data_IF_285098328599
#
_entry.id   IF_285098328599
#
_cell.length_a   1.000
_cell.length_b   1.000
_cell.length_c   1.000
_cell.angle_alpha   90.00
_cell.angle_beta   90.00
_cell.angle_gamma   90.00
#
_symmetry.space_group_name_H-M   'P 1'
#
loop_
_entity.id
_entity.type
_entity.pdbx_description
1 polymer ?
#
# COMPACT_ATOMS: atom_id res chain seq x y z
N UNK A 1 -37.59 22.10 -58.65
CA UNK A 1 -36.40 22.01 -58.36
C UNK A 1 -36.77 22.79 -57.24
N UNK A 2 -37.23 22.20 -55.77
CA UNK A 2 -37.54 22.56 -54.76
C UNK A 2 -36.87 21.74 -53.23
N UNK A 3 -36.48 23.17 -52.53
CA UNK A 3 -35.47 22.67 -51.49
C UNK A 3 -36.19 22.40 -50.52
N UNK A 4 -35.85 21.55 -49.87
CA UNK A 4 -36.33 21.07 -48.31
C UNK A 4 -35.42 21.48 -47.68
N UNK A 5 -35.88 22.96 -46.79
CA UNK A 5 -35.51 23.11 -45.56
C UNK A 5 -35.81 21.57 -44.26
N UNK A 6 -35.24 20.96 -43.49
CA UNK A 6 -35.33 20.44 -42.20
C UNK A 6 -34.53 21.57 -41.10
N UNK A 7 -35.42 21.87 -40.44
CA UNK A 7 -35.43 22.56 -39.57
C UNK A 7 -35.11 21.67 -37.78
N UNK A 8 -33.74 21.32 -37.96
CA UNK A 8 -33.85 20.10 -36.48
C UNK A 8 -33.93 21.34 -35.48
N UNK A 9 -35.48 20.80 -34.58
CA UNK A 9 -35.29 21.42 -33.08
C UNK A 9 -34.49 20.70 -32.16
N UNK A 10 -33.86 21.48 -31.56
CA UNK A 10 -32.95 21.18 -30.58
C UNK A 10 -33.55 21.20 -29.31
N UNK A 11 -34.31 20.35 -28.49
CA UNK A 11 -34.62 20.06 -27.00
C UNK A 11 -33.75 19.75 -25.87
N UNK A 12 -32.95 20.65 -25.53
CA UNK A 12 -32.19 20.70 -24.72
C UNK A 12 -33.05 20.49 -23.46
N UNK A 13 -33.72 19.32 -22.69
CA UNK A 13 -33.78 18.95 -21.28
C UNK A 13 -32.67 19.35 -20.28
N UNK A 14 -32.89 19.99 -19.94
CA UNK A 14 -31.99 20.23 -18.32
C UNK A 14 -32.38 19.47 -17.05
N UNK A 15 -31.59 18.66 -16.64
CA UNK A 15 -31.90 17.54 -15.53
C UNK A 15 -30.70 18.17 -14.79
N UNK A 16 -31.35 19.24 -13.69
CA UNK A 16 -30.99 20.04 -12.59
C UNK A 16 -30.87 18.29 -11.62
N UNK A 17 -30.35 17.83 -11.39
CA UNK A 17 -30.29 16.90 -10.09
C UNK A 17 -29.78 17.70 -8.77
N UNK A 18 -30.67 17.80 -8.26
CA UNK A 18 -30.19 18.36 -6.95
C UNK A 18 -29.61 17.27 -6.65
N UNK A 19 -28.10 17.29 -6.06
CA UNK A 19 -27.20 16.55 -5.17
C UNK A 19 -27.39 16.90 -3.79
N UNK A 20 -28.35 16.18 -3.27
CA UNK A 20 -27.92 16.72 -1.76
C UNK A 20 -27.18 16.37 -1.11
N UNK A 21 -25.93 17.47 -0.71
CA UNK A 21 -24.75 16.64 0.07
C UNK A 21 -25.23 16.40 1.68
N UNK A 22 -25.61 15.45 2.11
CA UNK A 22 -25.80 14.42 3.37
C UNK A 22 -24.34 14.73 3.67
N UNK A 23 -23.83 15.82 5.13
CA UNK A 23 -22.38 15.66 5.57
C UNK A 23 -22.46 14.38 6.28
N UNK A 24 -22.33 13.31 5.75
CA UNK A 24 -22.05 12.40 6.78
C UNK A 24 -20.74 12.20 6.97
N UNK A 25 -20.49 12.68 8.54
CA UNK A 25 -19.54 13.36 9.46
C UNK A 25 -19.23 12.08 9.80
N UNK A 26 -18.93 10.76 9.57
CA UNK A 26 -18.64 9.51 9.81
C UNK A 26 -17.16 9.37 10.50
N UNK A 27 -17.11 9.68 11.81
CA UNK A 27 -15.85 9.68 12.58
C UNK A 27 -15.29 7.81 12.40
N UNK A 28 -13.92 7.78 11.97
CA UNK A 28 -13.70 5.97 11.83
C UNK A 28 -14.33 5.23 12.59
N UNK A 29 -15.06 4.41 12.40
CA UNK A 29 -15.54 3.32 13.40
C UNK A 29 -14.12 2.57 14.18
N UNK A 30 -14.26 2.34 15.62
CA UNK A 30 -13.16 1.66 16.03
C UNK A 30 -13.29 0.29 15.58
N UNK A 31 -12.63 -0.25 15.01
CA UNK A 31 -12.97 -1.53 14.84
C UNK A 31 -11.85 -2.72 15.91
N UNK A 32 -12.16 -3.30 17.03
CA UNK A 32 -11.85 -4.20 17.62
C UNK A 32 -11.85 -5.33 16.51
N UNK A 33 -10.82 -6.43 16.62
CA UNK A 33 -10.68 -7.31 15.23
C UNK A 33 -11.20 -8.17 15.28
N UNK A 34 -12.79 -8.17 15.06
CA UNK A 34 -13.75 -7.99 14.78
C UNK A 34 -14.38 -7.86 13.99
N UNK A 35 -14.51 -7.94 12.39
CA UNK A 35 -14.99 -7.03 11.30
C UNK A 35 -14.20 -6.36 10.48
N UNK A 36 -13.76 -6.23 9.28
CA UNK A 36 -12.80 -5.24 8.74
C UNK A 36 -14.10 -4.49 8.35
N UNK A 37 -14.02 -3.01 8.93
CA UNK A 37 -14.84 -2.04 7.94
C UNK A 37 -14.21 -1.65 6.86
N UNK A 38 -14.95 -2.10 5.99
CA UNK A 38 -14.47 -1.14 4.69
C UNK A 38 -15.10 0.42 4.50
N UNK A 39 -13.96 0.94 4.18
CA UNK A 39 -14.05 2.45 3.79
C UNK A 39 -13.48 2.48 2.43
N UNK A 40 -14.30 3.55 2.10
CA UNK A 40 -14.61 3.88 0.96
C UNK A 40 -13.49 5.14 0.47
N UNK A 41 -12.96 5.24 -0.93
CA UNK A 41 -11.71 5.73 -1.33
C UNK A 41 -11.89 7.80 -1.02
N UNK A 42 -12.83 8.11 -0.65
CA UNK A 42 -12.74 9.29 -0.18
C UNK A 42 -12.73 9.37 1.31
N UNK A 43 -12.99 7.87 1.99
CA UNK A 43 -12.74 7.77 3.81
C UNK A 43 -11.20 7.81 3.94
N UNK A 44 -10.12 7.63 2.76
CA UNK A 44 -8.33 7.13 2.74
C UNK A 44 -8.39 8.51 2.11
N UNK A 45 -8.68 9.31 1.54
CA UNK A 45 -8.22 10.60 1.16
C UNK A 45 -8.58 11.46 2.35
N UNK A 46 -9.27 11.47 2.98
CA UNK A 46 -9.65 12.13 4.02
C UNK A 46 -9.28 11.88 5.84
N UNK A 47 -8.59 10.64 5.21
CA UNK A 47 -7.95 10.42 6.52
C UNK A 47 -6.98 11.28 7.32
N UNK A 48 -7.11 11.19 8.52
CA UNK A 48 -6.35 12.36 9.89
C UNK A 48 -5.50 11.73 10.77
N UNK A 49 -4.37 11.86 10.39
CA UNK A 49 -3.53 11.19 11.59
C UNK A 49 -4.27 11.88 13.09
N UNK A 50 -4.22 10.24 14.44
CA UNK A 50 -5.11 10.63 15.02
C UNK A 50 -3.58 10.28 16.77
N UNK A 51 -3.38 11.13 16.86
CA UNK A 51 -2.13 11.11 18.31
C UNK A 51 -2.58 10.68 19.28
N UNK A 52 -3.82 10.04 19.55
CA UNK A 52 -4.58 9.89 20.88
C UNK A 52 -5.06 8.37 20.60
N UNK A 53 -5.02 7.71 19.68
CA UNK A 53 -5.66 6.49 19.10
C UNK A 53 -4.62 5.18 19.15
N UNK A 54 -4.09 5.12 20.17
CA UNK A 54 -3.19 3.74 20.07
C UNK A 54 -3.89 2.37 19.88
N UNK A 55 -3.06 1.95 19.38
CA UNK A 55 -3.58 0.48 19.16
C UNK A 55 -4.80 0.36 18.48
N UNK A 56 -5.10 0.90 17.46
CA UNK A 56 -6.06 0.41 16.13
C UNK A 56 -5.60 0.37 15.18
N UNK A 57 -5.63 -0.72 14.65
CA UNK A 57 -5.82 -1.04 13.04
C UNK A 57 -6.55 -0.23 12.30
N UNK A 58 -6.13 0.40 11.31
CA UNK A 58 -7.54 0.77 10.20
C UNK A 58 -7.44 0.32 9.19
N UNK A 59 -8.29 -0.23 8.16
CA UNK A 59 -8.24 -1.06 7.10
C UNK A 59 -9.21 0.21 6.21
N UNK A 60 -9.10 0.76 4.79
CA UNK A 60 -9.39 1.29 4.20
C UNK A 60 -9.72 0.77 2.44
N UNK A 61 -10.36 0.75 1.85
CA UNK A 61 -10.77 -0.30 1.09
C UNK A 61 -11.03 -1.77 0.70
N UNK A 62 -11.47 -2.06 0.01
CA UNK A 62 -11.84 -3.73 0.41
C UNK A 62 -11.02 -4.75 -0.47
N UNK A 63 -10.56 -5.82 0.45
CA UNK A 63 -9.68 -7.07 -0.23
C UNK A 63 -10.81 -8.15 -0.82
N UNK A 64 -10.32 -7.90 -2.51
CA UNK A 64 -11.34 -9.00 -3.21
C UNK A 64 -11.06 -10.38 -3.15
N UNK A 65 -9.98 -10.74 -3.17
CA UNK A 65 -9.18 -11.88 -2.76
C UNK A 65 -7.77 -12.03 -1.61
N UNK A 66 -7.67 -13.07 -0.93
CA UNK A 66 -6.20 -12.95 -0.28
C UNK A 66 -4.96 -12.63 -1.37
N UNK A 67 -4.07 -13.15 -0.55
CA UNK A 67 -2.55 -12.98 -0.96
C UNK A 67 -2.18 -14.70 -1.09
N UNK A 68 -1.50 -15.19 -1.51
CA UNK A 68 -1.19 -16.60 -1.64
C UNK A 68 0.20 -16.62 -1.88
N UNK A 69 0.85 -17.79 -1.15
CA UNK A 69 2.38 -18.16 -1.03
C UNK A 69 2.77 -18.97 -2.84
N UNK A 70 3.94 -18.95 -2.84
CA UNK A 70 4.96 -18.94 -1.88
C UNK A 70 5.03 -17.19 -1.78
N UNK A 71 5.39 -16.91 -0.62
CA UNK A 71 5.61 -15.10 -0.83
C UNK A 71 7.60 -15.38 -0.44
N UNK A 72 7.62 -14.03 -1.29
CA UNK A 72 9.65 -13.33 -1.39
C UNK A 72 9.05 -12.16 -0.28
N UNK A 73 9.54 -11.95 0.66
CA UNK A 73 9.97 -10.75 1.65
C UNK A 73 11.46 -10.39 0.85
N UNK A 74 11.09 -8.94 0.69
CA UNK A 74 12.55 -8.23 0.66
C UNK A 74 12.25 -6.56 1.07
N UNK A 75 13.50 -5.85 1.12
CA UNK A 75 13.79 -4.90 1.58
C UNK A 75 13.84 -3.44 0.36
N UNK A 76 13.48 -2.40 0.31
CA UNK A 76 13.68 -1.13 -0.24
C UNK A 76 15.11 0.03 0.49
N UNK A 77 16.17 -0.13 0.43
CA UNK A 77 16.72 1.06 1.04
C UNK A 77 17.32 0.14 2.39
N UNK A 78 17.13 -1.22 2.43
CA UNK A 78 17.95 -1.47 3.69
C UNK A 78 17.34 -1.25 5.29
N UNK A 79 16.55 -0.93 5.37
CA UNK A 79 16.05 -0.42 6.57
C UNK A 79 15.67 -1.90 7.29
N UNK A 80 15.89 -1.75 8.39
CA UNK A 80 15.05 -2.64 9.52
C UNK A 80 14.00 -3.61 9.54
N UNK A 81 12.86 -2.46 8.50
CA UNK A 81 12.04 -2.98 8.11
C UNK A 81 11.36 -4.41 7.91
N UNK A 82 12.36 -4.79 6.90
CA UNK A 82 12.40 -5.78 6.21
C UNK A 82 12.67 -6.95 7.20
N UNK A 83 13.62 -6.85 8.18
CA UNK A 83 13.49 -8.16 9.08
C UNK A 83 12.17 -8.17 10.28
N UNK A 84 11.99 -6.86 10.39
CA UNK A 84 10.46 -6.74 11.16
C UNK A 84 9.25 -7.20 10.35
N UNK A 85 9.25 -7.22 9.12
CA UNK A 85 8.46 -8.14 8.20
C UNK A 85 8.70 -9.43 8.01
N UNK A 86 9.72 -10.32 8.34
CA UNK A 86 10.05 -11.70 8.14
C UNK A 86 9.72 -12.22 9.64
N UNK A 87 9.50 -10.89 10.73
CA UNK A 87 8.93 -11.80 11.84
C UNK A 87 7.77 -11.79 12.30
N UNK A 88 7.31 -10.66 11.47
CA UNK A 88 5.50 -10.99 11.18
C UNK A 88 5.51 -12.12 10.95
N UNK A 89 5.54 -12.62 9.33
CA UNK A 89 5.88 -13.71 8.45
C UNK A 89 5.85 -14.86 9.58
N UNK A 90 6.56 -15.10 9.81
CA UNK A 90 7.24 -16.08 11.15
C UNK A 90 6.06 -16.25 11.86
N UNK A 91 5.17 -15.44 12.62
CA UNK A 91 3.99 -15.36 13.35
C UNK A 91 2.77 -15.67 12.56
N UNK A 92 2.62 -15.62 11.13
CA UNK A 92 1.39 -15.88 10.11
C UNK A 92 1.17 -17.68 10.37
N UNK A 93 2.64 -18.51 9.79
CA UNK A 93 2.61 -20.06 10.19
C UNK A 93 1.32 -20.57 9.17
N UNK A 94 0.96 -19.38 8.26
CA UNK A 94 -0.41 -19.68 7.29
C UNK A 94 -0.06 -19.70 6.06
N UNK A 95 1.66 -19.27 5.71
CA UNK A 95 1.67 -19.06 4.20
C UNK A 95 3.36 -19.78 3.97
N UNK A 96 3.61 -20.26 3.20
CA UNK A 96 5.23 -20.20 2.96
C UNK A 96 6.07 -19.10 2.44
N UNK A 97 7.20 -18.68 2.73
CA UNK A 97 7.78 -17.22 2.59
C UNK A 97 9.27 -17.62 2.46
N UNK A 98 9.72 -16.90 1.66
CA UNK A 98 11.42 -16.87 1.46
C UNK A 98 11.75 -14.77 2.40
N UNK A 99 12.82 -14.92 3.02
CA UNK A 99 13.08 -13.68 3.19
C UNK A 99 14.57 -13.49 2.85
N UNK A 100 14.96 -12.50 1.56
CA UNK A 100 15.83 -12.24 1.08
C UNK A 100 15.80 -10.51 1.18
N UNK A 101 16.71 -9.92 1.74
CA UNK A 101 16.52 -8.52 1.59
C UNK A 101 17.32 -7.73 0.42
N UNK A 102 17.90 -8.30 -0.07
CA UNK A 102 18.67 -8.38 -1.47
C UNK A 102 18.36 -8.67 -2.69
N UNK A 103 17.17 -9.47 -2.70
CA UNK A 103 16.64 -10.07 -3.57
C UNK A 103 16.31 -9.65 -5.15
N UNK A 104 16.42 -10.38 -6.11
CA UNK A 104 16.35 -10.04 -7.53
C UNK A 104 15.63 -10.10 -8.33
N UNK A 105 15.16 -9.65 -9.42
CA UNK A 105 14.05 -10.89 -10.26
C UNK A 105 14.30 -12.06 -10.62
N UNK A 106 15.88 -12.47 -10.33
CA UNK A 106 15.95 -13.92 -10.32
C UNK A 106 15.34 -14.94 -9.40
N UNK A 107 14.97 -14.52 -8.35
CA UNK A 107 14.10 -14.48 -7.10
C UNK A 107 12.65 -14.74 -7.03
N UNK A 108 12.06 -14.22 -8.30
CA UNK A 108 11.02 -14.16 -8.32
C UNK A 108 10.20 -15.35 -9.11
N UNK A 109 10.96 -16.87 -8.98
CA UNK A 109 10.66 -17.66 -10.35
C UNK A 109 9.79 -18.40 -9.10
N UNK A 110 8.50 -19.11 -9.47
CA UNK A 110 7.20 -19.46 -8.48
C UNK A 110 6.71 -18.62 -7.10
N UNK A 111 7.45 -17.42 -7.16
CA UNK A 111 6.63 -16.77 -6.17
C UNK A 111 5.29 -15.61 -6.48
N UNK A 112 4.26 -16.19 -6.04
CA UNK A 112 3.06 -15.57 -5.87
C UNK A 112 2.58 -14.27 -5.39
N UNK A 113 3.24 -13.82 -4.29
CA UNK A 113 3.37 -12.36 -3.90
C UNK A 113 4.73 -11.91 -3.18
N UNK A 114 5.01 -10.61 -3.61
CA UNK A 114 6.11 -10.30 -2.82
C UNK A 114 5.76 -9.23 -1.83
N UNK A 115 6.13 -9.01 -0.89
CA UNK A 115 6.32 -8.64 0.51
C UNK A 115 7.50 -7.20 0.25
N UNK A 116 7.48 -5.69 0.19
CA UNK A 116 8.04 -5.16 0.28
C UNK A 116 8.04 -4.34 0.79
N UNK A 117 9.33 -4.51 2.05
CA UNK A 117 9.38 -3.50 3.08
C UNK A 117 10.66 -2.38 2.69
N UNK A 118 9.81 -1.07 2.56
CA UNK A 118 10.36 0.01 1.78
C UNK A 118 10.64 1.45 2.93
N UNK A 119 11.90 1.77 3.29
CA UNK A 119 12.42 2.55 3.78
C UNK A 119 14.35 2.41 3.66
N UNK A 120 14.53 3.63 3.65
CA UNK A 120 16.05 4.14 3.58
C UNK A 120 17.43 3.79 5.02
N UNK A 121 18.50 2.96 4.84
CA UNK A 121 18.79 3.20 6.42
C UNK A 121 20.50 2.97 5.54
N UNK A 122 20.88 3.60 5.61
CA UNK A 122 22.85 4.54 5.11
C UNK A 122 23.50 2.84 6.20
N UNK A 123 22.88 2.74 7.19
CA UNK A 123 23.78 1.87 8.39
C UNK A 123 23.29 0.48 7.70
N UNK A 124 22.47 -0.11 7.07
CA UNK A 124 21.83 -0.98 6.36
C UNK A 124 22.51 -1.03 5.13
N UNK A 125 22.48 -0.72 4.04
CA UNK A 125 23.38 -0.43 3.09
C UNK A 125 25.05 -0.68 3.10
N UNK A 126 24.82 -0.10 3.84
CA UNK A 126 27.10 -0.31 4.50
C UNK A 126 26.90 -2.00 4.93
N UNK A 127 26.24 -2.42 5.73
CA UNK A 127 26.11 -3.81 6.45
C UNK A 127 25.40 -4.76 4.95
N UNK A 128 24.89 -4.37 3.99
CA UNK A 128 24.96 -5.09 2.78
C UNK A 128 25.87 -4.84 1.89
N UNK A 129 26.69 -4.31 2.11
CA UNK A 129 27.69 -3.82 1.19
C UNK A 129 27.76 -2.99 0.04
N UNK A 130 26.30 -2.17 0.00
CA UNK A 130 25.83 -2.13 -1.12
C UNK A 130 25.79 -0.39 -1.38
N UNK A 131 26.26 0.50 -2.13
CA UNK A 131 25.85 1.60 -2.37
C UNK A 131 24.37 2.38 -2.73
N UNK A 132 24.12 3.74 -2.54
CA UNK A 132 22.11 4.05 -2.49
C UNK A 132 22.21 3.32 -4.16
N UNK A 133 22.84 4.33 -4.94
CA UNK A 133 22.91 4.10 -6.31
C UNK A 133 22.78 2.28 -6.82
N UNK A 134 23.17 1.18 -5.88
CA UNK A 134 23.45 0.11 -6.50
C UNK A 134 21.77 -0.16 -5.66
N UNK A 135 21.73 0.16 -4.95
CA UNK A 135 20.34 -0.32 -4.38
C UNK A 135 19.25 0.40 -5.06
N UNK A 136 19.37 1.52 -5.30
CA UNK A 136 18.30 2.05 -6.64
C UNK A 136 18.28 1.56 -7.46
N UNK A 137 19.43 0.99 -8.46
CA UNK A 137 19.33 0.01 -9.56
C UNK A 137 18.78 -0.98 -9.31
N UNK A 138 19.44 -1.89 -8.64
CA UNK A 138 18.52 -3.49 -7.85
C UNK A 138 16.91 -3.20 -7.78
N UNK A 139 16.25 -2.21 -6.85
CA UNK A 139 15.33 -1.67 -6.57
C UNK A 139 14.08 -1.67 -8.21
N UNK A 140 14.69 -0.74 -9.05
CA UNK A 140 14.15 -0.34 -10.09
C UNK A 140 14.36 -1.80 -11.17
N UNK A 141 14.94 -2.35 -11.08
CA UNK A 141 14.87 -3.61 -11.83
C UNK A 141 14.53 -4.60 -11.41
N UNK A 142 14.24 -5.04 -10.25
CA UNK A 142 13.23 -5.99 -9.28
C UNK A 142 11.65 -5.68 -9.83
N UNK A 143 11.52 -4.03 -9.70
CA UNK A 143 10.03 -4.17 -10.15
C UNK A 143 9.31 -3.93 -11.04
N UNK A 144 10.71 -3.80 -11.97
CA UNK A 144 10.14 -4.11 -13.82
C UNK A 144 10.20 -5.69 -14.14
N UNK A 145 10.82 -6.20 -13.25
CA UNK A 145 10.97 -7.75 -12.97
C UNK A 145 9.42 -8.28 -12.66
N UNK A 146 9.35 -7.83 -11.75
CA UNK A 146 8.09 -8.08 -10.29
C UNK A 146 6.44 -7.87 -11.35
N UNK A 147 6.81 -6.62 -12.26
CA UNK A 147 5.47 -6.26 -13.44
C UNK A 147 5.28 -7.16 -14.09
N UNK A 148 6.69 -7.60 -14.93
CA UNK A 148 6.89 -8.63 -15.79
C UNK A 148 6.42 -10.18 -15.31
N UNK A 149 6.90 -10.36 -14.30
CA UNK A 149 5.73 -11.96 -13.69
C UNK A 149 4.52 -11.75 -13.24
N UNK A 150 4.10 -10.72 -13.35
CA UNK A 150 2.48 -10.51 -12.97
C UNK A 150 2.38 -10.67 -11.55
N UNK A 151 3.04 -10.72 -10.38
CA UNK A 151 3.29 -10.52 -9.06
C UNK A 151 2.90 -10.21 -8.22
N UNK A 152 1.40 -10.40 -7.20
CA UNK A 152 1.33 -9.47 -6.37
C UNK A 152 2.15 -8.63 -5.71
N UNK A 153 2.01 -7.67 -5.37
CA UNK A 153 2.71 -6.84 -4.95
C UNK A 153 2.29 -6.04 -3.32
N UNK A 154 2.99 -6.05 -2.83
CA UNK A 154 2.83 -5.34 -1.06
C UNK A 154 3.54 -4.46 -0.37
N UNK A 155 3.02 -3.36 -0.54
CA UNK A 155 4.44 -2.25 -0.14
C UNK A 155 4.22 -1.89 1.45
N UNK A 156 5.01 -2.07 2.44
CA UNK A 156 5.27 -1.92 4.03
C UNK A 156 5.69 -0.64 4.01
N UNK A 157 5.54 0.18 4.88
CA UNK A 157 6.10 1.24 5.38
C UNK A 157 6.15 1.13 7.10
N UNK A 158 6.33 0.39 7.62
CA UNK A 158 6.17 -0.24 9.66
C UNK A 158 7.34 0.50 9.94
N UNK A 159 8.04 1.28 9.48
CA UNK A 159 9.23 2.13 10.70
C UNK A 159 8.75 3.44 10.59
N UNK A 160 7.44 3.88 10.59
CA UNK A 160 7.17 4.72 11.05
C UNK A 160 7.72 6.34 10.82
N UNK A 161 7.02 7.58 11.45
CA UNK A 161 7.84 9.01 10.74
C UNK A 161 9.45 8.83 11.00
N UNK A 162 9.99 7.92 12.07
CA UNK A 162 11.44 8.15 11.75
C UNK A 162 12.34 7.60 10.41
N UNK A 163 11.02 6.75 9.66
CA UNK A 163 11.51 6.13 8.69
C UNK A 163 11.37 6.96 7.32
N UNK A 164 10.94 8.37 7.38
CA UNK A 164 10.14 8.91 6.75
C UNK A 164 11.27 9.53 6.06
N UNK A 165 11.46 10.32 4.73
CA UNK A 165 12.17 11.03 4.37
C UNK A 165 12.55 11.07 2.55
N UNK A 166 12.91 11.92 1.88
CA UNK A 166 13.06 11.89 0.63
C UNK A 166 13.88 10.89 0.24
N UNK A 167 14.78 9.87 0.38
CA UNK A 167 15.40 8.84 0.54
C UNK A 167 14.64 7.31 0.49
N UNK A 168 13.94 7.03 1.55
CA UNK A 168 12.20 6.22 1.68
C UNK A 168 11.54 6.80 0.82
N UNK A 169 11.01 7.78 0.88
CA UNK A 169 9.97 7.79 -0.12
C UNK A 169 10.20 7.73 -1.63
N UNK A 170 11.34 7.98 -2.05
CA UNK A 170 11.67 7.38 -3.45
C UNK A 170 11.57 6.29 -3.57
N UNK A 171 11.96 5.38 -2.59
CA UNK A 171 11.38 3.44 -2.60
C UNK A 171 10.23 3.58 -2.61
N UNK A 172 9.29 4.36 -1.74
CA UNK A 172 8.05 4.16 -1.83
C UNK A 172 7.25 3.99 -3.18
N UNK A 173 7.81 5.32 -3.66
CA UNK A 173 7.12 5.89 -4.89
C UNK A 173 7.66 4.95 -5.79
N UNK A 174 8.20 4.32 -5.89
CA UNK A 174 8.90 2.96 -7.01
C UNK A 174 7.66 1.49 -6.96
N UNK A 175 7.37 1.36 -5.77
CA UNK A 175 6.57 0.31 -5.13
C UNK A 175 5.14 0.68 -5.34
N UNK A 176 4.55 1.82 -5.04
CA UNK A 176 3.18 1.80 -4.71
C UNK A 176 2.19 2.13 -5.97
N UNK A 177 3.07 2.63 -7.25
CA UNK A 177 2.60 1.91 -8.39
C UNK A 177 1.92 0.71 -9.18
N UNK A 178 2.89 -0.46 -8.24
CA UNK A 178 2.62 -1.58 -8.48
C UNK A 178 1.38 -2.71 -7.51
N UNK A 179 1.35 -1.71 -6.09
CA UNK A 179 1.26 -2.39 -5.29
C UNK A 179 -0.51 -2.72 -5.12
N UNK A 180 -0.64 -3.84 -5.04
CA UNK A 180 -2.36 -4.63 -4.90
C UNK A 180 -2.70 -4.31 -3.29
N UNK A 181 -1.56 -4.19 -2.25
CA UNK A 181 -1.86 -3.26 -0.92
C UNK A 181 -1.23 -2.69 -0.49
N UNK A 182 -1.26 -2.13 0.60
CA UNK A 182 -0.64 -0.84 1.53
C UNK A 182 -0.91 -1.54 2.89
N UNK A 183 0.52 -1.45 3.79
CA UNK A 183 0.39 -1.49 5.41
C UNK A 183 1.81 -0.38 5.47
N UNK A 184 1.18 0.41 6.33
CA UNK A 184 1.87 1.48 6.73
C UNK A 184 1.66 2.10 8.34
N UNK A 185 2.84 2.41 8.81
CA UNK A 185 2.74 2.91 10.59
C UNK A 185 1.93 4.00 10.03
N UNK A 186 0.87 3.78 11.47
CA UNK A 186 0.09 5.69 11.23
C UNK A 186 0.81 6.77 11.18
N UNK A 187 2.12 6.91 12.19
CA UNK A 187 3.06 8.01 12.27
C UNK A 187 3.45 8.04 10.83
N UNK A 188 3.97 7.15 10.05
CA UNK A 188 4.45 7.39 8.84
C UNK A 188 3.29 7.56 7.61
N UNK A 189 2.85 7.93 8.09
CA UNK A 189 1.48 8.59 6.79
C UNK A 189 0.62 10.05 7.52
N UNK A 190 1.55 10.65 8.32
CA UNK A 190 1.23 12.01 8.76
C UNK A 190 0.79 13.02 8.14
N UNK A 191 1.36 12.96 6.69
CA UNK A 191 1.26 13.63 5.61
C UNK A 191 0.43 13.03 4.42
N UNK A 192 -0.68 11.95 5.24
CA UNK A 192 -1.22 11.50 4.04
C UNK A 192 -0.72 10.84 2.75
N UNK A 193 0.85 10.50 2.63
CA UNK A 193 0.82 10.28 1.51
C UNK A 193 0.70 8.55 0.61
N UNK A 194 0.79 8.53 1.76
CA UNK A 194 0.42 6.76 1.53
C UNK A 194 -1.39 6.34 1.31
N UNK A 195 -2.01 7.29 2.11
CA UNK A 195 -3.43 7.15 1.90
C UNK A 195 -4.32 7.78 1.00
N UNK A 196 -3.50 9.27 0.37
CA UNK A 196 -3.97 9.50 -1.06
C UNK A 196 -3.65 8.68 -2.16
N UNK A 197 -2.33 8.23 -2.17
CA UNK A 197 -1.88 7.77 -2.95
C UNK A 197 -3.18 6.19 -3.44
N UNK A 198 -3.52 5.59 -2.05
CA UNK A 198 -4.50 4.39 -1.97
C UNK A 198 -5.32 4.60 -2.62
N UNK A 199 -6.24 5.96 -2.29
CA UNK A 199 -7.02 6.37 -2.79
C UNK A 199 -7.37 7.17 -3.99
N UNK A 200 -6.43 7.40 -4.74
CA UNK A 200 -6.29 7.75 -5.56
C UNK A 200 -6.45 6.25 -6.82
N UNK A 201 -6.12 5.93 -6.44
CA UNK A 201 -5.47 4.50 -7.32
C UNK A 201 -6.56 3.29 -7.08
N UNK A 202 -7.57 3.58 -6.02
CA UNK A 202 -8.13 2.25 -5.05
C UNK A 202 -7.65 1.18 -4.99
N UNK A 203 -6.23 1.23 -4.25
CA UNK A 203 -5.73 0.25 -3.92
C UNK A 203 -5.75 0.26 -2.15
N UNK A 204 -6.58 -0.83 -1.85
CA UNK A 204 -6.73 -1.10 0.08
C UNK A 204 -5.93 -0.68 0.65
N UNK A 205 -5.71 0.10 2.20
CA UNK A 205 -4.51 0.16 2.79
C UNK A 205 -4.79 0.48 4.45
N UNK A 206 -3.88 -0.40 5.23
CA UNK A 206 -3.79 -0.82 6.94
C UNK A 206 -3.09 0.06 7.44
N UNK A 207 -3.60 1.06 7.69
CA UNK A 207 -2.79 1.73 8.81
C UNK A 207 -2.84 0.78 10.36
N UNK A 208 -1.69 0.74 10.48
CA UNK A 208 -1.22 -0.05 11.72
C UNK A 208 -0.55 0.96 13.04
N UNK A 209 -0.44 0.48 14.28
CA UNK A 209 0.47 1.24 14.90
C UNK A 209 1.91 0.32 16.09
N UNK A 210 1.67 -1.12 15.46
CA UNK A 210 2.74 -1.06 16.44
C UNK A 210 2.64 -2.72 15.40
N UNK A 211 3.65 -4.03 16.39
CA UNK A 211 4.07 -5.19 15.58
C UNK A 211 2.89 -6.14 15.82
N UNK A 212 2.01 -6.14 16.74
CA UNK A 212 0.86 -7.04 17.19
C UNK A 212 0.02 -6.54 15.48
N UNK A 213 -0.43 -4.84 15.65
CA UNK A 213 -1.09 -4.69 14.60
C UNK A 213 -0.73 -4.99 13.07
N UNK A 214 0.59 -5.50 13.01
CA UNK A 214 0.84 -5.85 11.55
C UNK A 214 1.03 -6.87 11.47
N UNK A 215 0.78 -8.03 12.38
CA UNK A 215 0.59 -9.26 12.44
C UNK A 215 -0.29 -9.43 12.25
N UNK A 216 -1.65 -8.74 12.88
CA UNK A 216 -3.29 -9.09 12.84
C UNK A 216 -3.34 -8.47 11.35
N UNK A 217 -3.57 -7.16 10.48
CA UNK A 217 -2.97 -6.69 9.09
C UNK A 217 -2.77 -8.02 8.38
N UNK A 218 -1.50 -9.00 8.45
CA UNK A 218 -1.10 -9.67 7.54
C UNK A 218 -1.72 -11.20 7.58
N UNK A 219 -2.45 -11.33 8.67
CA UNK A 219 -3.54 -12.39 9.03
C UNK A 219 -4.93 -12.33 8.40
N UNK A 220 -5.21 -10.88 8.07
CA UNK A 220 -6.68 -10.30 7.53
C UNK A 220 -6.20 -10.63 5.79
N UNK A 221 -5.05 -10.23 5.57
CA UNK A 221 -5.00 -10.30 3.65
C UNK A 221 -4.50 -12.08 3.25
N UNK A 222 -3.65 -12.30 4.31
CA UNK A 222 -2.60 -13.96 3.88
C UNK A 222 -4.06 -15.11 4.74
#
# INVERSE_FOLDING_TARGET
>A
MKKLIVTMVLVSLLIASLFSATKNSTTPSTGTAQGSATYSAETAANYKYQTNDKNRMVTMGSISEKFQGPVLVTSFGQSTDGSMIEQVMKRLKTVSYTYNPTATGADLSGVKTVVIAVGNSTKGLGAAGISQEQETARAKEFMASAEKAGVKVLCCHIGGATRRGALSDAFADMVLPLSSFIVVKEDGNEDGKFTSFASSHNIPITLVYGSKDTVDAFKAIF
#
